data_IF_925033988274
#
_entry.id   IF_925033988274
#
_cell.length_a   1.000
_cell.length_b   1.000
_cell.length_c   1.000
_cell.angle_alpha   90.00
_cell.angle_beta   90.00
_cell.angle_gamma   90.00
#
_symmetry.space_group_name_H-M   'P 1'
#
loop_
_entity.id
_entity.type
_entity.pdbx_description
1 polymer ?
#
# COMPACT_ATOMS: atom_id res chain seq x y z
N UNK A 1 42.24 56.07 -6.49
CA UNK A 1 43.62 56.06 -5.95
C UNK A 1 42.87 57.65 -4.98
N UNK A 2 43.67 57.84 -3.73
CA UNK A 2 42.48 58.41 -2.95
C UNK A 2 41.62 57.95 -2.19
N UNK A 3 42.23 57.61 -1.10
CA UNK A 3 42.43 58.48 0.74
C UNK A 3 41.71 59.61 0.55
N UNK A 4 41.85 60.37 2.05
CA UNK A 4 41.56 59.47 3.29
C UNK A 4 40.73 60.13 4.52
N UNK A 5 40.34 59.59 5.46
CA UNK A 5 40.08 60.20 6.52
C UNK A 5 39.63 60.97 6.97
N UNK A 6 38.54 61.06 7.97
CA UNK A 6 37.75 62.19 8.88
C UNK A 6 36.96 61.68 9.90
N UNK A 7 36.87 61.70 11.01
CA UNK A 7 36.27 61.11 12.20
C UNK A 7 35.67 62.39 13.35
N UNK A 8 34.69 62.16 14.08
CA UNK A 8 34.18 63.01 15.40
C UNK A 8 32.64 62.65 15.55
N UNK A 9 32.86 62.52 16.83
CA UNK A 9 31.85 62.04 18.27
C UNK A 9 30.55 62.09 18.00
N UNK A 10 29.46 61.60 18.18
CA UNK A 10 29.12 60.97 19.70
C UNK A 10 28.35 59.94 20.07
N UNK A 11 28.82 59.01 21.12
CA UNK A 11 28.64 59.44 22.77
C UNK A 11 27.12 59.25 22.87
N UNK A 12 27.12 57.80 23.83
CA UNK A 12 26.07 57.34 24.90
C UNK A 12 25.02 55.99 24.86
N UNK A 13 26.39 55.60 26.17
CA UNK A 13 26.35 54.29 26.82
C UNK A 13 25.12 53.80 27.15
N UNK A 14 24.84 52.83 27.03
CA UNK A 14 23.64 51.98 27.58
C UNK A 14 23.77 50.24 28.35
N UNK A 15 24.16 50.14 29.15
CA UNK A 15 24.19 48.54 29.54
C UNK A 15 23.29 47.77 29.99
N UNK A 16 23.49 46.46 29.30
CA UNK A 16 22.64 45.01 29.18
C UNK A 16 21.67 45.33 30.88
N UNK A 17 20.64 44.61 30.56
CA UNK A 17 20.86 43.02 31.43
C UNK A 17 20.41 41.57 30.44
N UNK A 18 21.50 40.42 30.46
CA UNK A 18 20.81 39.43 29.83
C UNK A 18 19.61 38.43 30.64
N UNK A 19 18.95 38.10 30.08
CA UNK A 19 17.71 37.36 31.23
C UNK A 19 16.92 36.19 29.82
N UNK A 20 16.92 35.18 30.57
CA UNK A 20 16.18 34.06 30.40
C UNK A 20 16.10 32.89 28.87
N UNK A 21 16.75 32.25 28.70
CA UNK A 21 16.74 31.59 27.64
C UNK A 21 15.39 30.75 27.97
N UNK A 22 14.20 30.38 26.88
CA UNK A 22 13.35 29.78 27.34
C UNK A 22 13.23 27.78 27.79
N UNK A 23 12.63 27.99 28.79
CA UNK A 23 12.81 26.68 29.72
C UNK A 23 12.07 25.23 28.88
N UNK A 24 12.47 24.04 28.67
CA UNK A 24 12.32 23.25 27.74
C UNK A 24 11.12 22.45 28.36
N UNK A 25 9.75 22.75 27.83
CA UNK A 25 8.58 22.10 28.65
C UNK A 25 8.60 20.45 27.90
N UNK A 26 8.80 19.62 28.97
CA UNK A 26 8.86 18.12 28.51
C UNK A 26 7.80 17.65 27.74
N UNK A 27 7.89 17.15 26.73
CA UNK A 27 6.19 16.55 26.69
C UNK A 27 6.13 15.38 26.97
N UNK A 28 4.91 14.92 27.30
CA UNK A 28 4.28 13.77 27.46
C UNK A 28 4.99 13.04 26.81
N UNK A 29 5.23 11.14 27.22
CA UNK A 29 5.82 10.46 26.38
C UNK A 29 4.66 9.80 25.63
N UNK A 30 4.42 9.32 24.20
CA UNK A 30 3.62 9.01 23.14
C UNK A 30 2.90 7.71 23.96
N UNK A 31 1.78 7.80 23.71
CA UNK A 31 0.47 6.77 24.54
C UNK A 31 1.41 5.20 23.10
N UNK A 32 1.96 4.11 23.91
CA UNK A 32 2.43 3.33 23.75
C UNK A 32 1.05 2.09 22.94
N UNK A 33 1.41 2.25 21.26
CA UNK A 33 0.00 1.46 20.94
C UNK A 33 0.65 -0.08 21.16
N UNK A 34 -0.45 -0.69 22.56
CA UNK A 34 -0.11 -1.93 22.77
C UNK A 34 -1.03 -2.88 22.05
N UNK A 35 0.35 -3.45 21.02
CA UNK A 35 -0.04 -4.75 20.45
C UNK A 35 -0.54 -5.58 20.88
N UNK A 36 -1.83 -6.43 20.35
CA UNK A 36 -2.47 -7.43 21.16
C UNK A 36 -1.65 -8.69 21.36
N UNK A 37 -1.10 -9.46 22.40
CA UNK A 37 -0.36 -10.96 21.57
C UNK A 37 -2.08 -11.63 21.85
N UNK A 38 -1.37 -12.90 20.81
CA UNK A 38 -2.40 -13.67 20.49
C UNK A 38 -2.87 -14.48 21.91
N UNK A 39 -4.37 -14.72 21.73
CA UNK A 39 -4.78 -16.05 23.15
C UNK A 39 -4.62 -17.41 22.53
N UNK A 40 -3.66 -18.27 23.54
CA UNK A 40 -3.61 -19.65 23.07
C UNK A 40 -4.84 -20.38 23.68
N UNK A 41 -5.53 -20.65 22.14
CA UNK A 41 -6.46 -20.72 22.28
C UNK A 41 -6.71 -22.92 22.70
N UNK A 42 -6.90 -23.56 23.71
CA UNK A 42 -7.17 -24.74 23.49
C UNK A 42 -8.34 -25.47 22.86
N UNK A 43 -7.91 -26.20 22.36
CA UNK A 43 -9.17 -27.60 21.45
C UNK A 43 -10.23 -27.69 22.31
N UNK A 44 -11.66 -27.94 22.61
CA UNK A 44 -12.42 -28.78 23.11
C UNK A 44 -12.51 -29.84 22.19
N UNK A 45 -12.96 -31.20 22.73
CA UNK A 45 -13.45 -32.38 22.06
C UNK A 45 -14.45 -33.57 21.81
N UNK A 46 -15.37 -33.20 20.98
CA UNK A 46 -16.18 -34.15 20.91
C UNK A 46 -17.77 -34.16 21.44
N UNK A 47 -18.74 -34.70 20.62
CA UNK A 47 -20.17 -34.97 21.08
C UNK A 47 -21.02 -35.16 19.87
N UNK A 48 -21.94 -36.08 19.94
CA UNK A 48 -22.72 -36.23 18.87
C UNK A 48 -24.78 -36.78 19.36
N UNK A 49 -25.40 -36.58 18.58
CA UNK A 49 -26.83 -37.32 18.34
C UNK A 49 -27.40 -36.01 17.25
N UNK A 50 -28.13 -36.75 16.57
CA UNK A 50 -29.47 -37.58 16.59
C UNK A 50 -30.79 -36.54 16.81
N UNK A 51 -31.77 -36.63 16.07
CA UNK A 51 -32.21 -36.97 15.35
C UNK A 51 -33.47 -36.55 14.44
N UNK A 52 -33.84 -37.32 13.61
CA UNK A 52 -35.39 -37.21 12.26
C UNK A 52 -36.18 -36.21 12.80
N UNK A 53 -36.73 -35.75 11.43
CA UNK A 53 -38.13 -35.83 11.09
C UNK A 53 -38.90 -35.16 10.16
N UNK A 54 -39.45 -35.32 9.22
CA UNK A 54 -40.50 -35.33 8.76
C UNK A 54 -41.09 -34.37 7.16
N UNK A 55 -41.68 -34.45 6.20
CA UNK A 55 -42.33 -33.80 5.43
C UNK A 55 -43.46 -34.61 4.91
N UNK A 56 -44.54 -33.95 3.97
CA UNK A 56 -44.64 -32.85 3.44
C UNK A 56 -46.02 -31.90 3.71
N UNK A 57 -47.43 -32.02 2.97
CA UNK A 57 -47.61 -32.23 1.94
C UNK A 57 -47.99 -30.43 1.07
N UNK A 58 -48.17 -30.57 -0.79
CA UNK A 58 -48.93 -30.09 -1.04
C UNK A 58 -50.25 -29.99 -0.88
N UNK A 59 -51.28 -29.41 -1.63
CA UNK A 59 -51.61 -28.47 -2.51
C UNK A 59 -52.96 -28.15 -2.81
N UNK A 60 -53.21 -27.05 -2.66
CA UNK A 60 -54.78 -26.49 -4.14
C UNK A 60 -54.90 -25.36 -5.04
N UNK A 61 -54.63 -25.26 -5.97
CA UNK A 61 -55.30 -24.01 -6.61
C UNK A 61 -56.55 -23.15 -6.70
N UNK A 62 -56.17 -21.91 -6.59
CA UNK A 62 -57.39 -21.10 -7.15
C UNK A 62 -57.01 -20.32 -8.13
N UNK A 63 -57.10 -20.01 -9.48
CA UNK A 63 -56.59 -18.59 -10.44
C UNK A 63 -57.56 -17.76 -10.07
N UNK A 64 -56.98 -16.41 -10.84
CA UNK A 64 -57.62 -15.52 -12.12
C UNK A 64 -56.36 -14.62 -12.65
N UNK A 65 -56.60 -14.32 -14.05
CA UNK A 65 -55.79 -13.76 -15.16
C UNK A 65 -56.32 -12.10 -14.49
N UNK A 66 -55.40 -11.55 -14.66
CA UNK A 66 -55.25 -10.21 -14.86
C UNK A 66 -53.89 -9.43 -15.75
N UNK A 67 -53.90 -8.93 -16.90
CA UNK A 67 -52.86 -8.94 -17.94
C UNK A 67 -52.31 -7.40 -16.93
N UNK A 68 -50.62 -7.53 -17.14
CA UNK A 68 -50.30 -6.35 -16.80
C UNK A 68 -48.78 -6.51 -17.05
N UNK A 69 -48.43 -6.56 -18.02
CA UNK A 69 -47.11 -6.37 -18.71
C UNK A 69 -46.14 -5.87 -17.76
N UNK A 70 -44.91 -6.70 -16.85
CA UNK A 70 -44.61 -6.10 -15.88
C UNK A 70 -43.30 -5.38 -16.74
N UNK A 71 -42.39 -4.34 -15.98
CA UNK A 71 -41.72 -3.50 -16.72
C UNK A 71 -40.38 -4.33 -16.81
N UNK A 72 -39.50 -4.53 -17.61
CA UNK A 72 -38.21 -5.63 -18.44
C UNK A 72 -37.61 -5.09 -17.54
N UNK A 73 -37.32 -6.03 -16.32
CA UNK A 73 -36.06 -6.01 -15.60
C UNK A 73 -34.99 -6.37 -16.27
N UNK A 74 -33.54 -5.51 -16.32
CA UNK A 74 -32.35 -5.74 -16.78
C UNK A 74 -32.38 -7.29 -16.32
N UNK A 75 -31.70 -8.34 -16.85
CA UNK A 75 -31.21 -9.80 -16.74
C UNK A 75 -30.15 -8.97 -15.27
N UNK A 76 -30.02 -9.52 -14.40
CA UNK A 76 -29.17 -9.82 -13.34
C UNK A 76 -27.23 -9.80 -14.33
N UNK A 77 -26.63 -9.08 -14.49
CA UNK A 77 -25.36 -9.42 -15.05
C UNK A 77 -24.67 -10.48 -14.24
N UNK A 78 -24.42 -11.41 -14.88
CA UNK A 78 -23.75 -12.61 -14.53
C UNK A 78 -21.96 -11.61 -13.77
N UNK A 79 -22.07 -11.99 -12.76
CA UNK A 79 -20.38 -10.99 -12.26
C UNK A 79 -19.78 -11.64 -12.86
N UNK A 80 -18.79 -10.92 -13.72
CA UNK A 80 -17.76 -11.16 -14.42
C UNK A 80 -16.79 -12.03 -13.71
N UNK A 81 -16.10 -12.96 -14.45
CA UNK A 81 -15.07 -13.96 -13.55
C UNK A 81 -14.22 -12.65 -13.37
N UNK A 82 -13.87 -12.42 -12.46
CA UNK A 82 -12.94 -11.44 -11.66
C UNK A 82 -11.60 -11.33 -12.51
N UNK A 83 -11.62 -11.12 -13.56
CA UNK A 83 -9.56 -11.32 -14.04
C UNK A 83 -8.44 -11.17 -12.97
N UNK A 84 -7.83 -12.14 -13.01
CA UNK A 84 -6.79 -11.90 -12.20
C UNK A 84 -6.02 -11.19 -12.56
N UNK A 85 -6.00 -9.78 -12.41
CA UNK A 85 -5.61 -8.42 -12.31
C UNK A 85 -3.77 -8.30 -12.10
N UNK A 86 -2.92 -9.34 -12.63
CA UNK A 86 -1.90 -9.93 -12.47
C UNK A 86 -1.09 -9.25 -14.08
N UNK A 87 -0.79 -8.14 -13.74
CA UNK A 87 -0.34 -7.79 -14.68
C UNK A 87 1.52 -8.00 -15.26
N UNK A 88 1.43 -8.16 -16.70
CA UNK A 88 1.98 -9.14 -17.41
C UNK A 88 3.06 -8.76 -17.66
N UNK A 89 3.87 -7.98 -17.25
CA UNK A 89 5.15 -7.38 -17.93
C UNK A 89 6.71 -7.88 -17.73
N UNK A 90 6.31 -9.44 -17.98
CA UNK A 90 7.33 -9.85 -18.49
C UNK A 90 7.88 -10.14 -19.46
N UNK A 91 9.45 -9.68 -19.49
CA UNK A 91 9.55 -9.27 -21.17
C UNK A 91 9.83 -10.49 -22.16
N UNK A 92 10.48 -10.41 -23.04
CA UNK A 92 10.68 -11.93 -23.76
C UNK A 92 11.78 -12.92 -22.95
N UNK A 93 11.56 -14.10 -23.50
CA UNK A 93 12.41 -15.00 -22.54
C UNK A 93 13.69 -14.84 -23.07
N UNK A 94 14.87 -14.38 -21.82
CA UNK A 94 16.06 -13.86 -22.45
C UNK A 94 16.47 -12.21 -22.22
N UNK A 95 15.17 -11.80 -22.18
CA UNK A 95 15.76 -10.30 -22.36
C UNK A 95 16.52 -9.51 -20.91
N UNK A 96 16.81 -8.15 -20.94
CA UNK A 96 17.58 -7.74 -20.01
C UNK A 96 16.00 -7.71 -19.35
N UNK A 97 15.13 -7.53 -19.03
CA UNK A 97 14.00 -7.76 -18.18
C UNK A 97 13.38 -8.76 -17.62
N UNK A 98 13.75 -9.61 -18.50
CA UNK A 98 13.15 -11.35 -17.74
C UNK A 98 14.56 -11.28 -17.07
N UNK A 99 16.00 -11.31 -17.52
CA UNK A 99 16.93 -11.00 -16.80
C UNK A 99 17.13 -10.65 -14.83
N UNK A 100 16.79 -9.44 -14.99
CA UNK A 100 16.63 -8.51 -14.14
C UNK A 100 15.64 -8.78 -12.95
N UNK A 101 14.33 -9.19 -13.15
CA UNK A 101 13.23 -9.97 -12.58
C UNK A 101 13.31 -11.27 -12.32
N UNK A 102 14.65 -12.24 -12.70
CA UNK A 102 14.98 -13.35 -12.44
C UNK A 102 16.14 -13.04 -11.35
N UNK A 103 16.84 -12.05 -11.54
CA UNK A 103 17.45 -11.95 -10.16
C UNK A 103 17.13 -10.99 -8.83
N UNK A 104 16.56 -10.40 -9.46
CA UNK A 104 15.55 -9.71 -8.11
C UNK A 104 14.51 -10.66 -7.00
N UNK A 105 14.17 -11.83 -7.91
CA UNK A 105 13.51 -12.48 -7.16
C UNK A 105 14.67 -13.82 -6.31
N UNK A 106 15.66 -13.90 -7.19
CA UNK A 106 16.67 -14.81 -6.29
C UNK A 106 17.36 -13.99 -4.94
N UNK A 107 17.92 -13.04 -5.42
CA UNK A 107 18.64 -11.83 -4.50
C UNK A 107 17.35 -11.39 -3.01
N UNK A 108 16.18 -11.53 -3.27
CA UNK A 108 14.76 -11.51 -2.24
C UNK A 108 15.04 -13.30 -1.80
N UNK A 109 15.07 -14.25 -2.15
CA UNK A 109 15.39 -15.34 -1.26
C UNK A 109 16.52 -16.25 -0.64
N UNK A 110 17.37 -15.16 -1.07
CA UNK A 110 18.96 -15.26 -0.46
C UNK A 110 19.11 -14.58 0.66
N UNK A 111 18.28 -13.21 0.65
CA UNK A 111 19.21 -12.08 0.89
C UNK A 111 17.75 -11.45 2.17
N UNK A 112 16.87 -11.75 1.58
CA UNK A 112 15.75 -11.55 2.26
C UNK A 112 14.68 -9.99 1.87
N UNK A 113 13.56 -9.70 2.14
CA UNK A 113 12.93 -8.24 1.12
C UNK A 113 13.60 -7.15 0.95
N UNK A 114 14.30 -7.13 1.70
CA UNK A 114 14.89 -5.45 1.91
C UNK A 114 16.65 -5.40 1.04
N UNK A 115 17.29 -6.63 0.41
CA UNK A 115 18.56 -6.37 0.08
C UNK A 115 18.21 -6.42 -1.72
N UNK A 116 17.23 -6.49 -2.06
CA UNK A 116 16.84 -6.89 -3.89
C UNK A 116 16.13 -5.79 -4.18
N UNK A 117 16.56 -4.76 -3.97
CA UNK A 117 16.21 -2.96 -4.13
C UNK A 117 16.96 -2.09 -5.11
N UNK A 118 18.30 -2.50 -4.89
CA UNK A 118 19.19 -1.48 -5.27
C UNK A 118 19.78 -2.49 -6.96
N UNK A 119 19.46 -1.42 -8.02
CA UNK A 119 19.46 -1.81 -9.10
C UNK A 119 21.03 -2.12 -9.39
N UNK A 120 21.44 -3.68 -10.29
CA UNK A 120 22.39 -3.81 -10.67
C UNK A 120 23.61 -2.95 -10.93
N UNK A 121 24.83 -2.96 -11.34
CA UNK A 121 25.55 -2.45 -11.64
C UNK A 121 25.91 -2.61 -12.40
N UNK A 122 25.43 -1.70 -13.69
CA UNK A 122 25.33 -0.96 -15.19
C UNK A 122 23.54 -1.08 -15.89
N UNK A 123 23.04 -1.20 -14.39
CA UNK A 123 21.05 -1.49 -14.92
C UNK A 123 20.85 0.38 -15.15
N UNK A 124 19.91 0.14 -16.20
CA UNK A 124 19.33 1.91 -16.08
C UNK A 124 18.19 1.44 -14.97
N UNK A 125 18.20 2.44 -14.05
CA UNK A 125 17.59 2.71 -12.90
C UNK A 125 15.86 2.40 -13.11
N UNK A 126 15.19 3.29 -14.41
CA UNK A 126 14.27 3.21 -15.23
C UNK A 126 13.26 1.90 -15.48
N UNK A 127 14.25 1.23 -16.23
CA UNK A 127 14.13 -0.32 -15.81
C UNK A 127 14.08 -0.82 -14.79
N UNK A 128 14.77 -0.58 -13.58
CA UNK A 128 14.50 -1.31 -12.22
C UNK A 128 13.05 -0.75 -11.48
N UNK A 129 12.90 0.20 -11.75
CA UNK A 129 11.73 0.64 -11.49
C UNK A 129 10.46 0.53 -11.82
N UNK A 130 10.77 0.37 -13.27
CA UNK A 130 9.12 -0.30 -13.94
C UNK A 130 9.39 -2.07 -13.44
N UNK A 131 10.37 -2.89 -13.32
CA UNK A 131 10.24 -4.08 -12.80
C UNK A 131 9.66 -3.55 -11.51
N UNK A 132 10.01 -3.22 -10.21
CA UNK A 132 9.45 -3.16 -9.06
C UNK A 132 7.85 -2.49 -8.64
N UNK A 133 7.90 -1.34 -9.54
CA UNK A 133 6.50 -0.95 -9.27
C UNK A 133 5.44 -1.38 -9.82
N UNK A 134 5.25 -2.60 -10.96
CA UNK A 134 4.68 -3.55 -11.27
C UNK A 134 4.47 -4.98 -10.52
N UNK A 135 6.01 -5.09 -9.77
CA UNK A 135 5.65 -6.46 -8.67
C UNK A 135 4.52 -5.60 -7.42
N UNK A 136 5.45 -4.29 -7.19
CA UNK A 136 4.38 -3.73 -5.58
C UNK A 136 2.94 -3.48 -5.97
N UNK A 137 2.50 -3.41 -7.41
CA UNK A 137 0.97 -3.49 -7.52
C UNK A 137 0.41 -5.08 -7.74
N UNK A 138 1.08 -5.87 -8.41
CA UNK A 138 0.76 -7.12 -8.55
C UNK A 138 0.83 -7.89 -6.47
N UNK A 139 1.35 -7.39 -6.44
CA UNK A 139 1.73 -7.77 -4.41
C UNK A 139 0.80 -7.50 -3.64
N UNK A 140 -0.41 -6.44 -4.20
CA UNK A 140 -0.80 -5.39 -3.28
C UNK A 140 -2.43 -5.88 -3.53
N UNK A 141 -2.28 -6.06 -4.57
CA UNK A 141 -3.34 -6.77 -5.86
C UNK A 141 -3.79 -7.98 -5.55
N UNK A 142 -2.96 -8.84 -5.21
CA UNK A 142 -3.03 -10.49 -5.14
C UNK A 142 -3.05 -10.75 -3.24
N UNK A 143 -2.92 -9.48 -2.43
CA UNK A 143 -3.25 -9.32 -1.23
C UNK A 143 -4.60 -9.21 -1.31
N UNK A 144 -5.23 -8.10 -1.62
CA UNK A 144 -6.69 -7.94 -1.73
C UNK A 144 -7.86 -8.95 -2.08
N UNK A 145 -7.41 -9.50 -3.24
CA UNK A 145 -8.58 -10.07 -3.75
C UNK A 145 -8.28 -11.58 -2.98
N UNK A 146 -6.94 -12.07 -2.33
CA UNK A 146 -7.30 -13.52 -1.82
C UNK A 146 -7.04 -13.61 -0.64
N UNK A 147 -7.77 -12.33 0.12
CA UNK A 147 -8.13 -12.03 1.57
C UNK A 147 -9.92 -11.48 1.57
N UNK A 148 -10.24 -10.94 0.10
CA UNK A 148 -11.49 -10.79 0.30
C UNK A 148 -11.70 -9.41 0.61
N UNK A 149 -11.18 -8.35 0.57
CA UNK A 149 -10.75 -7.01 1.20
C UNK A 149 -11.87 -6.52 0.38
N UNK A 150 -12.38 -6.27 -0.85
CA UNK A 150 -13.24 -5.47 -1.12
C UNK A 150 -14.84 -5.72 -0.54
N UNK A 151 -15.35 -6.96 -0.19
CA UNK A 151 -16.54 -7.02 0.31
C UNK A 151 -16.19 -6.44 2.02
N UNK A 152 -15.46 -6.81 2.90
CA UNK A 152 -14.60 -6.45 4.11
C UNK A 152 -14.62 -5.08 4.14
N UNK A 153 -13.98 -4.37 2.91
CA UNK A 153 -13.85 -2.69 3.10
C UNK A 153 -15.71 -2.41 3.03
N UNK A 154 -15.89 -2.79 2.11
CA UNK A 154 -18.09 -2.23 1.76
C UNK A 154 -18.12 -2.34 3.53
N UNK A 155 -18.39 -4.00 4.30
CA UNK A 155 -19.24 -3.74 5.41
C UNK A 155 -18.42 -3.38 6.34
N UNK A 156 -17.09 -2.84 6.23
CA UNK A 156 -16.66 -1.98 7.48
C UNK A 156 -16.74 -0.73 7.58
N UNK A 157 -16.61 0.16 6.21
CA UNK A 157 -16.77 1.31 6.16
C UNK A 157 -18.03 2.11 5.34
N UNK A 158 -18.64 1.00 4.43
CA UNK A 158 -19.81 1.53 3.37
C UNK A 158 -18.98 2.69 2.64
N UNK A 159 -20.03 3.86 2.82
CA UNK A 159 -19.35 4.44 1.79
C UNK A 159 -18.51 5.65 2.24
N UNK A 160 -17.37 5.25 3.62
CA UNK A 160 -16.64 6.29 4.12
C UNK A 160 -15.64 6.23 2.84
N UNK A 161 -14.90 7.26 2.80
CA UNK A 161 -13.46 7.31 2.04
C UNK A 161 -12.36 6.79 2.80
N UNK A 162 -11.11 5.89 2.22
CA UNK A 162 -9.99 5.40 2.66
C UNK A 162 -9.60 6.59 4.12
N UNK A 163 -9.12 5.63 4.55
CA UNK A 163 -8.22 6.70 5.76
C UNK A 163 -7.30 5.76 6.64
N UNK A 164 -6.42 6.65 6.91
CA UNK A 164 -5.03 6.16 7.59
C UNK A 164 -5.17 6.80 9.11
N UNK A 165 -5.28 6.14 10.57
CA UNK A 165 -5.70 6.83 11.43
C UNK A 165 -6.35 8.24 10.98
N UNK A 166 -6.57 9.71 11.76
CA UNK A 166 -7.17 10.10 11.33
C UNK A 166 -6.83 10.98 10.24
N UNK A 167 -6.16 10.81 9.15
CA UNK A 167 -6.33 11.46 8.10
C UNK A 167 -7.10 10.51 6.88
N UNK A 168 -7.76 11.23 6.35
CA UNK A 168 -8.40 10.77 4.97
C UNK A 168 -7.80 11.50 3.82
N UNK A 169 -8.12 10.50 2.59
CA UNK A 169 -7.42 10.84 1.58
C UNK A 169 -8.84 10.44 0.17
N UNK A 170 -8.52 11.71 -0.10
CA UNK A 170 -9.32 11.93 -1.75
C UNK A 170 -8.65 11.30 -2.81
N UNK A 171 -9.94 10.87 -3.98
CA UNK A 171 -9.38 10.51 -5.07
C UNK A 171 -8.71 11.72 -6.10
N UNK A 172 -7.25 11.32 -6.87
CA UNK A 172 -6.81 12.68 -7.80
C UNK A 172 -7.35 12.41 -9.22
N UNK A 173 -8.17 12.86 -9.39
CA UNK A 173 -8.26 12.20 -10.97
C UNK A 173 -7.50 12.59 -11.73
N UNK A 174 -7.72 11.70 -13.34
CA UNK A 174 -6.73 11.66 -14.48
C UNK A 174 -7.46 12.57 -14.77
N UNK A 175 -7.04 13.09 -15.53
CA UNK A 175 -7.05 14.17 -17.26
C UNK A 175 -8.36 13.46 -18.28
N UNK A 176 -8.76 11.84 -17.99
CA UNK A 176 -9.45 11.28 -18.79
C UNK A 176 -10.83 10.53 -17.50
N UNK A 177 -10.41 11.09 -16.29
CA UNK A 177 -11.56 10.42 -15.63
C UNK A 177 -12.52 11.74 -15.43
N UNK A 178 -14.29 11.53 -15.57
CA UNK A 178 -15.01 11.49 -15.34
C UNK A 178 -15.24 12.64 -13.76
N UNK A 179 -14.74 14.22 -14.01
CA UNK A 179 -14.91 14.96 -12.96
C UNK A 179 -15.99 14.89 -12.03
N UNK A 180 -17.09 14.85 -12.26
CA UNK A 180 -18.16 14.73 -11.58
C UNK A 180 -18.31 14.24 -10.33
N UNK A 181 -17.45 13.24 -10.20
CA UNK A 181 -16.99 11.93 -8.81
C UNK A 181 -16.35 12.95 -7.77
N UNK A 182 -17.03 13.69 -6.93
CA UNK A 182 -16.60 14.30 -5.90
C UNK A 182 -15.65 13.56 -5.50
N UNK A 183 -14.51 13.87 -5.39
CA UNK A 183 -12.94 13.78 -5.28
C UNK A 183 -13.11 12.45 -3.79
N UNK A 184 -13.63 13.67 -2.93
CA UNK A 184 -13.60 13.28 -1.06
C UNK A 184 -14.33 12.52 -0.75
N UNK A 185 -15.50 12.17 -1.82
CA UNK A 185 -16.63 11.35 -0.89
C UNK A 185 -16.58 9.55 -1.70
N UNK A 186 -15.45 9.47 -2.56
CA UNK A 186 -15.41 7.72 -3.45
C UNK A 186 -14.93 6.77 -2.08
N UNK A 187 -16.04 6.08 -1.88
CA UNK A 187 -15.87 4.81 -0.56
C UNK A 187 -14.52 4.22 -0.80
N UNK A 188 -13.94 4.10 0.02
CA UNK A 188 -12.61 3.43 0.59
C UNK A 188 -12.88 1.69 -0.80
N UNK A 189 -13.51 0.99 -0.82
CA UNK A 189 -13.29 -0.25 -1.78
C UNK A 189 -13.40 0.18 -3.35
N UNK A 190 -13.72 1.24 -3.59
CA UNK A 190 -13.57 1.98 -4.53
C UNK A 190 -12.27 2.73 -5.15
N UNK A 191 -12.02 3.63 -4.09
CA UNK A 191 -10.81 3.94 -4.35
C UNK A 191 -9.67 3.12 -4.51
N UNK A 192 -9.88 1.78 -3.82
CA UNK A 192 -8.72 0.96 -3.88
C UNK A 192 -8.89 0.38 -5.52
N UNK A 193 -10.28 -0.39 -6.02
CA UNK A 193 -10.33 -0.70 -7.14
C UNK A 193 -10.17 0.46 -8.27
N UNK A 194 -10.07 1.56 -8.39
CA UNK A 194 -9.66 2.91 -9.59
C UNK A 194 -8.28 3.00 -8.96
N UNK A 195 -7.54 2.55 -7.75
CA UNK A 195 -6.58 2.51 -7.77
C UNK A 195 -5.37 1.12 -8.97
N UNK A 196 -6.26 0.33 -8.67
CA UNK A 196 -6.16 -0.59 -9.51
C UNK A 196 -6.36 -1.07 -10.84
N UNK A 197 -7.52 0.23 -11.45
CA UNK A 197 -7.98 0.30 -12.78
C UNK A 197 -6.81 1.31 -13.63
N UNK A 198 -6.76 2.69 -12.54
CA UNK A 198 -6.13 3.41 -13.01
C UNK A 198 -4.57 3.02 -13.47
N UNK A 199 -3.88 2.11 -12.67
CA UNK A 199 -2.76 1.88 -13.16
C UNK A 199 -2.84 0.63 -14.41
N UNK A 200 -3.91 -0.25 -14.30
CA UNK A 200 -3.77 -0.92 -15.60
C UNK A 200 -4.03 0.03 -17.10
N UNK A 201 -4.65 1.28 -16.75
CA UNK A 201 -4.29 2.28 -17.82
C UNK A 201 -3.47 2.85 -18.03
N UNK A 202 -2.33 2.90 -17.34
CA UNK A 202 -1.27 3.71 -16.99
C UNK A 202 -0.05 2.48 -17.86
N UNK A 203 -0.02 1.65 -17.55
CA UNK A 203 1.23 0.60 -17.73
C UNK A 203 0.64 0.55 -19.27
N UNK A 204 -0.32 0.15 -20.04
CA UNK A 204 -0.55 0.29 -21.31
C UNK A 204 -0.14 1.60 -21.95
N UNK A 205 -0.58 2.40 -21.34
CA UNK A 205 -0.12 4.05 -22.25
C UNK A 205 1.77 3.96 -22.73
N UNK A 206 1.79 3.85 -23.40
CA UNK A 206 3.38 4.42 -24.19
C UNK A 206 3.63 5.68 -23.36
N UNK A 207 2.91 6.82 -23.48
CA UNK A 207 3.39 7.78 -22.59
C UNK A 207 4.01 8.15 -21.35
N UNK A 208 3.45 6.89 -20.84
CA UNK A 208 3.81 6.61 -19.58
C UNK A 208 4.98 5.40 -19.05
N UNK A 209 4.25 4.09 -19.86
CA UNK A 209 5.44 3.14 -19.45
C UNK A 209 5.96 2.40 -20.68
N UNK A 210 7.29 2.02 -21.14
CA UNK A 210 7.64 1.59 -22.08
C UNK A 210 7.57 0.55 -22.58
N UNK A 211 8.07 -0.17 -23.73
CA UNK A 211 7.61 -1.23 -24.27
C UNK A 211 8.00 -2.40 -23.35
N UNK A 212 7.69 -4.00 -23.40
CA UNK A 212 8.18 -4.99 -22.35
C UNK A 212 9.41 -5.05 -23.12
N UNK A 213 9.67 -4.96 -24.09
CA UNK A 213 10.81 -5.45 -25.12
C UNK A 213 12.06 -4.55 -25.19
N UNK A 214 12.33 -3.34 -24.80
CA UNK A 214 13.21 -2.57 -24.95
C UNK A 214 12.64 -1.17 -25.10
N UNK A 215 13.43 -0.43 -25.83
CA UNK A 215 13.01 1.34 -26.04
C UNK A 215 13.36 2.49 -24.98
N UNK A 216 13.27 3.63 -25.43
CA UNK A 216 13.74 4.85 -24.46
C UNK A 216 12.42 4.85 -23.13
N UNK A 217 13.00 5.11 -22.16
CA UNK A 217 11.53 5.82 -21.16
C UNK A 217 10.85 6.81 -21.66
N UNK A 218 10.01 7.05 -21.43
CA UNK A 218 8.85 8.07 -22.48
C UNK A 218 9.34 9.30 -21.01
N UNK A 219 9.06 10.36 -21.14
CA UNK A 219 9.00 11.87 -20.27
C UNK A 219 8.09 11.26 -19.23
N UNK A 220 6.92 10.87 -19.55
CA UNK A 220 5.58 10.75 -18.67
C UNK A 220 6.44 9.50 -17.64
N UNK A 221 7.03 8.79 -17.28
CA UNK A 221 7.29 7.69 -16.91
C UNK A 221 7.31 7.62 -15.23
N UNK A 222 8.45 8.67 -14.90
CA UNK A 222 8.91 9.23 -13.48
C UNK A 222 7.63 9.79 -12.71
N UNK A 223 7.14 10.75 -13.32
CA UNK A 223 5.64 11.52 -12.86
C UNK A 223 4.81 10.19 -12.40
N UNK A 224 3.88 8.94 -13.53
CA UNK A 224 3.54 8.24 -13.80
C UNK A 224 4.07 7.56 -12.67
N UNK A 225 5.01 6.48 -12.37
CA UNK A 225 5.20 6.06 -11.37
C UNK A 225 5.00 6.72 -9.76
N UNK A 226 5.36 7.91 -10.04
CA UNK A 226 5.17 9.02 -8.40
C UNK A 226 3.80 8.91 -8.29
N UNK A 227 2.54 9.13 -9.41
CA UNK A 227 1.53 9.15 -9.13
C UNK A 227 0.89 7.84 -8.49
N UNK A 228 1.23 7.12 -9.24
CA UNK A 228 0.89 5.19 -8.83
C UNK A 228 1.38 4.89 -7.45
N UNK A 229 2.72 4.98 -7.33
CA UNK A 229 3.22 4.57 -5.85
C UNK A 229 2.20 5.33 -4.67
N UNK A 230 2.40 6.82 -4.68
CA UNK A 230 1.38 7.41 -4.02
C UNK A 230 0.12 7.07 -3.83
N UNK A 231 -0.69 6.01 -4.60
CA UNK A 231 -1.79 5.80 -4.98
C UNK A 231 -1.76 4.66 -4.25
N UNK A 232 -0.76 3.34 -4.34
CA UNK A 232 -0.46 2.36 -3.90
C UNK A 232 -0.36 2.72 -2.06
N UNK A 233 0.89 3.75 -1.91
CA UNK A 233 0.57 4.04 -0.65
C UNK A 233 -0.33 4.12 0.09
N UNK A 234 -1.18 4.63 -0.08
CA UNK A 234 -2.64 5.11 0.42
C UNK A 234 -3.82 4.36 0.45
N UNK A 235 -3.22 2.84 -0.42
CA UNK A 235 -4.22 1.80 -0.28
C UNK A 235 -3.21 1.05 0.47
N UNK A 236 -2.20 1.15 0.48
CA UNK A 236 -1.08 0.20 1.74
C UNK A 236 -1.77 0.78 3.20
N UNK A 237 -1.59 1.74 3.32
CA UNK A 237 -1.54 2.63 4.67
C UNK A 237 -3.23 2.22 5.09
N UNK A 238 -4.01 2.66 4.22
CA UNK A 238 -5.27 2.11 4.56
C UNK A 238 -5.87 0.66 5.52
N UNK A 239 -4.99 -0.35 4.24
CA UNK A 239 -4.99 -2.03 4.73
C UNK A 239 -4.77 -1.91 6.29
N UNK A 240 -3.37 -1.39 6.10
CA UNK A 240 -3.12 -1.93 7.96
C UNK A 240 -4.02 -1.35 8.93
N UNK A 241 -4.15 0.04 8.71
CA UNK A 241 -5.48 0.88 9.91
C UNK A 241 -6.44 0.29 9.78
N UNK A 242 -7.49 -0.54 8.72
CA UNK A 242 -8.23 -0.95 8.43
C UNK A 242 -8.69 -2.75 8.49
N UNK A 243 -7.67 -2.96 8.09
CA UNK A 243 -7.79 -4.44 7.78
C UNK A 243 -6.91 -5.51 8.04
N UNK A 244 -6.09 -5.30 8.47
CA UNK A 244 -4.44 -5.74 9.14
C UNK A 244 -5.19 -6.96 10.01
N UNK A 245 -6.12 -7.20 10.78
CA UNK A 245 -6.90 -8.10 11.50
C UNK A 245 -7.12 -9.39 10.47
N UNK A 246 -8.34 -8.90 9.11
CA UNK A 246 -8.27 -9.49 8.61
C UNK A 246 -7.56 -10.41 7.58
N UNK A 247 -5.95 -9.40 7.54
CA UNK A 247 -5.02 -10.27 6.88
C UNK A 247 -4.39 -11.34 7.68
N UNK A 248 -3.92 -10.97 8.81
CA UNK A 248 -3.39 -11.88 9.62
C UNK A 248 -4.30 -13.02 10.23
N UNK A 249 -5.96 -13.04 9.96
CA UNK A 249 -6.37 -14.26 10.22
C UNK A 249 -6.46 -14.83 9.17
N UNK A 250 -5.93 -14.37 7.76
CA UNK A 250 -5.86 -15.08 6.48
C UNK A 250 -4.64 -15.69 6.66
N UNK A 251 -4.14 -15.40 7.58
CA UNK A 251 -1.98 -16.18 7.74
C UNK A 251 -1.42 -15.18 6.78
N UNK A 252 -1.63 -14.15 6.67
CA UNK A 252 -0.91 -13.30 5.60
C UNK A 252 -0.21 -12.23 5.83
N UNK A 253 -0.21 -12.42 6.94
CA UNK A 253 0.54 -11.43 7.85
C UNK A 253 2.17 -10.97 7.44
N UNK A 254 3.01 -11.78 7.52
CA UNK A 254 4.23 -11.79 6.89
C UNK A 254 4.68 -11.63 5.50
N UNK A 255 3.69 -12.03 4.88
CA UNK A 255 3.54 -12.30 3.41
C UNK A 255 3.25 -10.25 3.32
N UNK A 256 2.24 -9.71 3.70
CA UNK A 256 2.22 -8.44 3.80
C UNK A 256 3.17 -7.37 4.04
N UNK A 257 3.68 -7.97 5.10
CA UNK A 257 5.41 -7.16 5.86
C UNK A 257 6.42 -7.03 4.60
N UNK A 258 6.52 -8.35 4.65
CA UNK A 258 7.12 -8.24 3.15
C UNK A 258 7.48 -7.47 2.26
N UNK A 259 6.24 -7.43 1.25
CA UNK A 259 5.75 -6.96 0.16
C UNK A 259 5.77 -5.35 0.68
N UNK A 260 4.95 -4.59 1.85
CA UNK A 260 5.47 -3.76 2.11
C UNK A 260 6.46 -3.15 2.74
N UNK A 261 7.31 -3.36 3.04
CA UNK A 261 8.60 -3.60 3.49
C UNK A 261 9.39 -3.30 2.06
N UNK A 262 9.59 -3.69 1.06
CA UNK A 262 10.15 -4.20 0.05
C UNK A 262 9.34 -2.85 -0.98
N UNK A 263 8.12 -2.23 -0.94
CA UNK A 263 7.37 -1.38 -1.62
C UNK A 263 7.83 -0.17 -0.86
N UNK A 264 7.66 0.36 0.56
CA UNK A 264 8.54 1.29 1.12
C UNK A 264 10.39 1.76 0.93
N UNK A 265 10.83 0.57 0.99
CA UNK A 265 12.12 0.42 0.78
C UNK A 265 12.70 0.84 -0.59
N UNK A 266 11.44 0.94 -2.25
CA UNK A 266 11.49 1.17 -3.34
C UNK A 266 11.14 2.68 -3.37
N UNK A 267 10.31 2.83 -2.93
CA UNK A 267 9.74 4.20 -3.18
C UNK A 267 10.64 5.10 -2.49
N UNK A 268 11.11 4.84 -1.33
CA UNK A 268 11.97 6.16 -0.65
C UNK A 268 13.47 6.37 -1.43
N UNK A 269 13.60 5.30 -1.87
CA UNK A 269 15.04 4.87 -2.41
C UNK A 269 15.19 5.56 -3.92
N UNK A 270 14.22 5.77 -4.64
CA UNK A 270 13.73 6.66 -6.31
C UNK A 270 12.64 7.67 -6.48
N UNK A 271 12.79 7.85 -5.30
CA UNK A 271 11.89 9.40 -4.34
C UNK A 271 10.52 9.26 -5.41
N UNK A 272 10.17 8.26 -4.92
CA UNK A 272 8.70 7.63 -5.87
C UNK A 272 7.43 8.66 -4.84
N UNK A 273 7.70 8.35 -3.66
CA UNK A 273 6.81 8.72 -2.21
C UNK A 273 7.73 9.90 -1.26
N UNK A 274 7.03 10.94 -1.16
CA UNK A 274 7.83 11.46 0.33
C UNK A 274 7.48 10.97 1.41
N UNK A 275 8.76 11.10 2.24
CA UNK A 275 8.80 10.68 3.17
C UNK A 275 7.84 11.26 4.43
N UNK A 276 7.16 12.34 4.02
CA UNK A 276 6.15 13.27 4.48
C UNK A 276 4.77 12.72 5.00
N UNK A 277 4.69 11.77 3.45
CA UNK A 277 3.40 10.99 3.23
C UNK A 277 3.18 10.06 4.49
N UNK A 278 4.37 9.29 4.74
CA UNK A 278 4.94 8.42 5.78
C UNK A 278 3.77 8.76 7.44
N UNK A 279 3.86 10.04 7.49
CA UNK A 279 3.53 10.12 8.60
C UNK A 279 2.28 9.35 9.93
N UNK A 280 1.47 9.18 9.00
CA UNK A 280 0.09 8.31 9.63
C UNK A 280 0.36 6.86 9.75
N UNK A 281 1.57 6.54 9.67
CA UNK A 281 2.28 5.04 9.97
C UNK A 281 3.66 4.77 10.12
N UNK A 282 4.46 6.34 10.56
CA UNK A 282 5.44 6.46 10.84
C UNK A 282 6.08 5.45 11.72
N UNK A 283 5.46 4.52 12.82
CA UNK A 283 6.26 3.98 13.57
C UNK A 283 6.13 2.69 12.72
N UNK A 284 5.40 2.45 12.68
CA UNK A 284 4.85 1.02 11.50
C UNK A 284 6.14 1.04 10.27
N UNK A 285 6.30 2.09 9.79
CA UNK A 285 7.65 2.07 8.82
C UNK A 285 8.88 2.09 9.10
N UNK A 286 9.21 2.92 10.49
CA UNK A 286 10.14 2.64 11.24
C UNK A 286 10.55 0.98 11.65
N UNK A 287 9.47 0.47 12.09
CA UNK A 287 9.67 -0.83 12.67
C UNK A 287 9.70 -2.12 11.51
N UNK A 288 8.71 -1.63 10.09
CA UNK A 288 9.05 -2.58 8.89
C UNK A 288 11.20 -2.24 8.45
N UNK A 289 10.82 -1.02 7.93
CA UNK A 289 11.98 -0.42 7.58
C UNK A 289 13.48 -0.68 8.30
N UNK A 290 13.27 -1.30 9.89
CA UNK A 290 14.42 -1.44 10.27
C UNK A 290 15.52 -2.47 10.60
N UNK A 291 16.76 -2.54 10.10
CA UNK A 291 17.27 -3.92 9.86
C UNK A 291 17.15 -4.90 10.94
N UNK A 292 16.83 -5.67 10.10
CA UNK A 292 16.71 -7.26 10.96
C UNK A 292 17.45 -7.34 12.21
N UNK A 293 17.58 -7.32 13.43
CA UNK A 293 18.29 -7.29 14.54
C UNK A 293 18.46 -9.52 14.46
N UNK A 294 19.77 -9.39 13.63
CA UNK A 294 20.08 -11.04 14.44
C UNK A 294 20.21 -11.33 15.72
N UNK A 295 19.23 -11.74 16.52
CA UNK A 295 19.49 -12.70 17.54
C UNK A 295 20.50 -13.68 17.73
N UNK A 296 21.84 -13.01 17.87
CA UNK A 296 22.90 -13.72 18.83
C UNK A 296 23.40 -14.17 18.20
N UNK A 297 24.31 -14.07 17.07
CA UNK A 297 25.44 -15.26 16.18
C UNK A 297 26.48 -15.58 17.82
N UNK A 298 26.38 -14.67 18.57
CA UNK A 298 27.45 -14.33 20.14
C UNK A 298 27.08 -15.52 20.77
N UNK A 299 25.71 -16.18 20.60
CA UNK A 299 25.15 -17.22 21.89
C UNK A 299 25.49 -18.11 21.10
N UNK A 300 25.95 -18.53 20.17
CA UNK A 300 26.36 -19.98 19.26
C UNK A 300 27.87 -20.38 20.06
N UNK A 301 28.60 -19.49 20.51
CA UNK A 301 30.47 -19.27 20.52
C UNK A 301 30.89 -18.69 21.77
N UNK A 302 29.96 -19.48 22.68
CA UNK A 302 30.44 -18.84 24.21
C UNK A 302 29.64 -20.25 25.21
N UNK A 303 30.10 -21.24 25.05
CA UNK A 303 29.57 -22.46 25.86
C UNK A 303 31.19 -23.17 25.42
N UNK A 304 32.62 -23.11 25.64
CA UNK A 304 33.37 -24.04 25.89
C UNK A 304 34.31 -22.83 26.61
N UNK A 305 35.11 -23.30 28.08
CA UNK A 305 35.29 -22.47 28.79
C UNK A 305 35.16 -22.68 30.97
#
# INVERSE_FOLDING_TARGET
MGNTFGCAQCAGDGEAPANAAPTPTRRPPPRSMNLPTPPVVRRPRGGGGGTSALMPPTSHLQSNDAATTPPRTPPPSTPEPKQKLLLKRVGSPGSLRALLRADAAARRRALGPDNAVEAPAGCEEDLWIDIHVVEAFNDLHALWEQVGLDEKCRAKLGANPPTAGDRTYAWDPDSDDDDTIMAWDLPAADYVARTFESFTRAIRDRAVFPEPDGGAFPAGFRPGARKACGRLLRCWMHLYHNHFSAVAEAGRADGANACFKRFLTIALRYELVDRAELAPIEDLAQSLLAPRRTVDAKALAGEEG
#
